data_IF_025953355935
#
_entry.id   IF_025953355935
#
_cell.length_a   1.000
_cell.length_b   1.000
_cell.length_c   1.000
_cell.angle_alpha   90.00
_cell.angle_beta   90.00
_cell.angle_gamma   90.00
#
_symmetry.space_group_name_H-M   'P 1'
#
loop_
_entity.id
_entity.type
_entity.pdbx_description
1 polymer ?
#
# COMPACT_ATOMS: atom_id res chain seq x y z
N UNK A 1 12.90 -0.99 -1.61
CA UNK A 1 13.75 -0.09 -1.70
C UNK A 1 14.03 1.34 -0.46
N UNK A 2 12.47 1.74 0.11
CA UNK A 2 11.90 2.40 0.94
C UNK A 2 12.83 1.71 2.02
N UNK A 3 12.50 0.12 2.32
CA UNK A 3 12.98 -0.14 3.57
C UNK A 3 14.67 -0.19 4.07
N UNK A 4 15.42 0.22 3.43
CA UNK A 4 16.96 -0.18 3.58
C UNK A 4 17.62 0.95 4.31
N UNK A 5 16.72 1.79 4.29
CA UNK A 5 18.10 3.63 4.13
C UNK A 5 17.55 3.92 6.00
N UNK A 6 17.32 2.92 6.67
CA UNK A 6 16.54 3.41 8.02
C UNK A 6 16.31 4.63 8.39
N UNK A 7 15.78 5.26 7.14
CA UNK A 7 14.98 6.81 7.24
C UNK A 7 13.46 6.40 8.21
N UNK A 8 12.98 7.24 9.49
CA UNK A 8 12.39 6.71 10.41
C UNK A 8 10.86 7.38 9.69
N UNK A 9 9.93 7.62 10.48
CA UNK A 9 8.35 7.67 9.88
C UNK A 9 8.53 9.09 8.37
N UNK A 10 9.36 10.26 8.69
CA UNK A 10 10.04 11.39 7.72
C UNK A 10 10.47 11.09 6.70
N UNK A 11 11.52 10.10 6.13
CA UNK A 11 11.56 9.42 4.84
C UNK A 11 10.95 8.60 4.24
N UNK A 12 9.98 8.14 4.74
CA UNK A 12 8.99 7.21 4.42
C UNK A 12 8.53 7.85 3.69
N UNK A 13 7.85 9.54 4.19
CA UNK A 13 7.09 10.23 3.84
C UNK A 13 7.46 11.04 2.67
N UNK A 14 8.91 11.18 2.90
CA UNK A 14 9.88 11.59 1.68
C UNK A 14 9.42 10.64 0.52
N UNK A 15 9.94 9.58 0.72
CA UNK A 15 9.77 8.21 -0.48
C UNK A 15 8.32 8.11 -1.24
N UNK A 16 7.24 8.60 -0.31
CA UNK A 16 6.65 8.47 -1.23
C UNK A 16 5.86 9.88 -1.99
N UNK A 17 6.90 11.26 -1.73
CA UNK A 17 6.71 12.11 -2.29
C UNK A 17 7.31 11.58 -3.80
N UNK A 18 8.56 11.02 -3.91
CA UNK A 18 9.43 11.41 -4.65
C UNK A 18 8.80 9.93 -5.65
N UNK A 19 8.19 8.73 -5.37
CA UNK A 19 7.18 7.55 -5.86
C UNK A 19 6.36 8.35 -6.36
N UNK A 20 5.34 9.09 -5.91
CA UNK A 20 4.09 9.86 -6.65
C UNK A 20 4.38 10.59 -7.99
N UNK A 21 5.85 11.32 -8.12
CA UNK A 21 6.81 12.10 -8.77
C UNK A 21 7.02 10.93 -10.35
N UNK A 22 7.63 9.68 -9.92
CA UNK A 22 7.85 9.08 -10.80
C UNK A 22 6.99 8.39 -11.25
N UNK A 23 5.56 8.18 -10.38
CA UNK A 23 4.58 7.62 -10.83
C UNK A 23 4.25 8.64 -12.08
N UNK A 24 3.69 10.00 -11.48
CA UNK A 24 3.07 10.53 -12.80
C UNK A 24 4.27 10.78 -13.75
N UNK A 25 5.17 10.45 -14.51
CA UNK A 25 6.32 10.12 -15.34
C UNK A 25 6.47 9.09 -16.60
N UNK A 26 5.83 8.20 -15.25
CA UNK A 26 5.62 6.41 -16.04
C UNK A 26 4.17 6.41 -16.63
N UNK A 27 4.24 5.89 -18.54
CA UNK A 27 2.95 5.76 -18.56
C UNK A 27 2.55 3.91 -17.76
N UNK A 28 1.65 3.84 -17.87
CA UNK A 28 0.94 2.58 -16.38
C UNK A 28 1.67 1.11 -17.38
N UNK A 29 3.03 0.92 -16.59
CA UNK A 29 3.93 -0.45 -17.12
C UNK A 29 3.59 -1.51 -16.82
N UNK A 30 2.65 -2.03 -16.19
CA UNK A 30 2.32 -3.45 -15.95
C UNK A 30 1.13 -3.64 -16.36
N UNK A 31 0.60 -4.91 -17.09
CA UNK A 31 -0.68 -5.81 -17.38
C UNK A 31 -0.69 -6.22 -15.47
N UNK A 32 -2.61 -5.28 -15.49
CA UNK A 32 -2.92 -6.03 -14.22
C UNK A 32 -2.60 -7.56 -13.92
N UNK A 33 -2.01 -8.06 -12.87
CA UNK A 33 -2.00 -9.57 -12.29
C UNK A 33 -2.85 -9.24 -11.10
N UNK A 34 -3.33 -10.41 -11.40
CA UNK A 34 -4.40 -10.99 -10.59
C UNK A 34 -3.77 -11.00 -8.88
N UNK A 35 -2.84 -11.39 -8.78
CA UNK A 35 -2.33 -11.95 -7.54
C UNK A 35 -0.72 -10.39 -7.39
N UNK A 36 -0.65 -9.99 -5.77
CA UNK A 36 0.10 -9.51 -5.78
C UNK A 36 0.64 -9.95 -4.07
N UNK A 37 1.66 -9.73 -4.27
CA UNK A 37 2.72 -10.20 -3.04
C UNK A 37 2.91 -8.52 -2.40
N UNK A 38 2.69 -8.66 -1.17
CA UNK A 38 3.55 -7.27 0.01
C UNK A 38 3.82 -7.99 1.10
N UNK A 39 5.41 -7.63 1.09
CA UNK A 39 6.29 -7.99 1.90
C UNK A 39 5.86 -6.91 3.17
N UNK A 40 5.38 -7.37 4.31
CA UNK A 40 4.90 -6.72 5.34
C UNK A 40 5.99 -6.56 6.88
N UNK A 41 7.51 -7.04 6.25
CA UNK A 41 8.23 -7.21 7.58
C UNK A 41 8.94 -5.92 7.89
N UNK A 42 8.81 -4.87 6.78
CA UNK A 42 8.97 -2.86 7.21
C UNK A 42 8.03 -2.42 7.55
N UNK A 43 6.45 -2.92 7.64
CA UNK A 43 5.41 -2.14 8.10
C UNK A 43 5.15 -1.84 9.24
N UNK A 44 5.70 -0.87 9.83
CA UNK A 44 5.39 0.03 11.29
C UNK A 44 5.10 0.77 11.78
N UNK A 45 4.44 1.32 10.20
CA UNK A 45 3.76 2.89 10.30
C UNK A 45 2.78 2.79 9.22
N UNK A 46 1.72 4.09 9.22
CA UNK A 46 0.72 4.22 8.38
C UNK A 46 1.38 4.68 6.68
N UNK A 47 2.60 5.36 7.12
CA UNK A 47 3.45 5.79 5.82
C UNK A 47 4.10 4.50 4.89
N UNK A 48 4.69 3.42 5.64
CA UNK A 48 5.42 2.20 5.64
C UNK A 48 4.56 1.27 5.00
N UNK A 49 3.29 0.89 4.88
CA UNK A 49 2.54 0.40 4.77
C UNK A 49 1.99 1.21 3.38
N UNK A 50 1.96 2.31 3.10
CA UNK A 50 1.16 2.57 1.45
C UNK A 50 3.13 2.74 0.64
N UNK A 51 4.37 2.79 0.88
CA UNK A 51 5.45 2.14 0.23
C UNK A 51 5.56 0.90 0.07
N UNK A 52 4.87 0.15 0.95
CA UNK A 52 4.94 -1.81 0.68
C UNK A 52 3.52 -2.02 -0.45
N UNK A 53 2.79 -1.17 -0.39
CA UNK A 53 1.88 -2.22 -1.28
C UNK A 53 1.89 -1.00 -2.27
N UNK A 54 2.31 0.32 -2.61
CA UNK A 54 3.06 0.80 -3.88
C UNK A 54 3.98 -0.10 -4.95
N UNK A 55 5.23 -0.39 -3.94
CA UNK A 55 6.23 -1.48 -4.52
C UNK A 55 5.07 -2.55 -4.85
N UNK A 56 3.94 -3.43 -4.11
CA UNK A 56 3.64 -4.65 -4.33
C UNK A 56 2.91 -4.66 -5.82
N UNK A 57 2.13 -3.55 -5.94
CA UNK A 57 1.07 -3.34 -7.37
C UNK A 57 1.88 -2.60 -7.98
N UNK A 58 3.27 -1.75 -7.92
CA UNK A 58 3.87 -1.28 -9.59
C UNK A 58 4.93 -1.32 -9.64
N UNK A 59 5.55 -2.25 -8.56
CA UNK A 59 7.09 -3.02 -8.65
C UNK A 59 8.33 -1.59 -8.07
N UNK A 60 9.26 -2.17 -8.40
CA UNK A 60 10.08 -0.93 -7.28
C UNK A 60 9.85 0.49 -7.42
N UNK A 61 9.59 0.89 -6.47
CA UNK A 61 9.53 2.20 -6.35
C UNK A 61 8.00 2.66 -6.46
N UNK A 62 7.16 1.95 -6.92
CA UNK A 62 5.88 2.25 -7.04
C UNK A 62 5.12 3.25 -5.95
N UNK A 63 4.12 4.13 -6.19
CA UNK A 63 3.01 4.83 -5.50
C UNK A 63 1.30 3.78 -5.81
N UNK A 64 1.45 3.85 -4.10
CA UNK A 64 -0.18 3.65 -4.24
C UNK A 64 -0.96 4.58 -3.21
N UNK A 65 -0.37 5.52 -3.20
CA UNK A 65 -1.08 7.05 -2.58
C UNK A 65 -0.41 7.22 -0.66
N UNK A 66 -0.87 7.96 -0.30
CA UNK A 66 -0.42 8.40 1.24
C UNK A 66 -1.46 8.12 1.75
N UNK A 67 -2.83 8.23 1.60
CA UNK A 67 -4.20 8.14 2.22
C UNK A 67 -5.42 7.07 1.50
N UNK A 68 -6.47 7.05 2.25
CA UNK A 68 -7.07 6.38 1.46
C UNK A 68 -7.70 6.44 0.24
N UNK A 69 -7.91 7.81 0.33
CA UNK A 69 -8.80 8.76 -0.82
C UNK A 69 -7.50 8.47 -1.90
N UNK A 70 -6.26 8.43 -1.86
CA UNK A 70 -5.33 8.49 -2.92
C UNK A 70 -5.22 6.83 -3.38
N UNK A 71 -5.12 5.92 -2.41
CA UNK A 71 -5.55 4.33 -2.20
C UNK A 71 -6.79 3.97 -2.94
N UNK A 72 -7.62 4.43 -2.54
CA UNK A 72 -9.17 3.86 -3.10
C UNK A 72 -8.95 4.76 -5.26
N UNK A 73 -8.51 5.76 -5.28
CA UNK A 73 -8.26 6.35 -6.59
C UNK A 73 -7.78 5.56 -7.29
N UNK A 74 -6.25 5.57 -7.03
CA UNK A 74 -5.18 4.70 -7.77
C UNK A 74 -5.78 2.74 -8.15
N UNK A 75 -6.62 2.32 -6.86
CA UNK A 75 -7.00 0.68 -7.18
C UNK A 75 -8.12 1.20 -8.27
N UNK A 76 -9.04 2.60 -8.35
CA UNK A 76 -10.08 2.62 -9.13
C UNK A 76 -9.10 2.57 -10.54
N UNK A 77 -8.69 3.06 -10.71
CA UNK A 77 -7.34 3.83 -12.31
C UNK A 77 -6.88 2.34 -12.43
N UNK A 78 -6.65 1.42 -11.93
CA UNK A 78 -6.22 -0.07 -12.03
C UNK A 78 -7.02 -1.06 -12.69
N UNK A 79 -8.45 -0.44 -12.03
CA UNK A 79 -9.74 -1.06 -12.86
C UNK A 79 -10.18 -1.02 -13.92
N UNK A 80 -9.92 0.84 -14.23
CA UNK A 80 -10.68 1.67 -15.62
C UNK A 80 -9.65 0.66 -16.62
N UNK A 81 -8.26 0.26 -16.18
CA UNK A 81 -7.95 -0.17 -17.37
C UNK A 81 -7.66 -1.93 -17.80
N UNK A 82 -8.62 -2.22 -17.33
CA UNK A 82 -9.13 -3.52 -17.73
C UNK A 82 -10.30 -3.58 -18.55
N UNK A 83 -10.41 -4.19 -19.72
CA UNK A 83 -11.45 -4.56 -20.54
C UNK A 83 -12.26 -6.24 -19.70
N UNK A 84 -11.67 -6.55 -18.86
CA UNK A 84 -12.46 -8.12 -17.92
C UNK A 84 -13.41 -7.52 -17.14
N UNK A 85 -14.30 -8.03 -16.85
CA UNK A 85 -14.88 -8.47 -15.69
C UNK A 85 -14.41 -8.22 -14.08
N UNK A 86 -14.40 -7.64 -13.50
CA UNK A 86 -13.60 -6.92 -11.95
C UNK A 86 -13.67 -8.17 -11.09
N UNK A 87 -12.46 -9.13 -11.93
CA UNK A 87 -11.85 -10.49 -11.06
C UNK A 87 -11.45 -9.88 -9.59
N UNK A 88 -11.77 -10.56 -8.80
CA UNK A 88 -11.38 -9.99 -7.79
C UNK A 88 -9.59 -10.59 -7.50
N UNK A 89 -8.80 -9.71 -7.18
CA UNK A 89 -7.24 -9.35 -7.08
C UNK A 89 -7.12 -9.85 -5.78
N UNK A 90 -6.19 -11.04 -5.81
CA UNK A 90 -5.62 -11.61 -4.32
C UNK A 90 -4.55 -10.46 -3.84
N UNK A 91 -4.27 -9.98 -2.70
CA UNK A 91 -3.17 -9.58 -2.05
C UNK A 91 -2.85 -10.75 -0.73
N UNK A 92 -1.72 -11.28 -1.00
CA UNK A 92 -0.67 -12.01 -0.27
C UNK A 92 -0.14 -11.01 0.76
N UNK A 93 -0.38 -10.88 1.89
CA UNK A 93 0.44 -9.94 2.77
C UNK A 93 0.97 -11.01 3.35
N UNK A 94 2.65 -11.18 3.14
CA UNK A 94 3.58 -11.32 4.32
C UNK A 94 4.07 -11.05 5.93
N UNK A 95 4.40 -11.85 6.44
CA UNK A 95 4.83 -11.12 7.89
C UNK A 95 3.44 -9.92 8.33
N UNK A 96 2.32 -10.43 8.35
CA UNK A 96 1.44 -9.08 8.32
C UNK A 96 1.35 -9.04 10.24
N UNK A 97 1.42 -9.58 11.02
CA UNK A 97 2.48 -9.45 12.09
C UNK A 97 3.52 -8.42 12.62
N UNK A 98 4.44 -8.06 12.27
CA UNK A 98 4.42 -6.69 12.24
C UNK A 98 3.67 -5.69 12.55
N UNK A 99 2.99 -5.51 11.41
CA UNK A 99 1.89 -4.48 11.65
C UNK A 99 1.08 -4.09 12.49
N UNK A 100 0.74 -5.27 12.51
CA UNK A 100 -0.53 -6.20 13.67
C UNK A 100 -0.04 -5.52 15.11
N UNK A 101 1.25 -5.48 15.14
CA UNK A 101 2.21 -5.66 16.58
C UNK A 101 2.76 -3.93 16.69
N UNK A 102 2.87 -3.46 15.86
CA UNK A 102 3.60 -1.69 15.48
C UNK A 102 2.51 -0.66 15.48
N UNK A 103 1.28 -0.83 14.25
CA UNK A 103 -0.17 -0.09 14.16
C UNK A 103 -0.98 -0.01 15.54
N UNK A 104 -1.44 1.22 15.74
CA UNK A 104 -2.63 1.57 16.37
C UNK A 104 -2.46 1.36 18.16
N UNK A 105 -0.55 1.57 18.71
CA UNK A 105 -0.45 1.34 19.80
C UNK A 105 -0.44 2.86 20.49
N UNK A 106 -0.47 3.96 19.54
CA UNK A 106 -0.51 5.78 19.92
C UNK A 106 -1.90 6.25 20.11
N UNK A 107 -2.02 6.78 21.48
CA UNK A 107 -3.31 7.12 21.75
C UNK A 107 -4.07 8.34 20.87
N UNK A 108 -5.09 8.12 20.88
CA UNK A 108 -6.66 8.83 20.34
C UNK A 108 -6.00 10.51 20.51
N UNK A 109 -5.01 10.95 19.69
CA UNK A 109 -5.62 12.31 19.16
C UNK A 109 -6.15 12.11 18.34
N UNK A 110 -6.99 13.43 17.16
CA UNK A 110 -7.39 13.71 15.83
C UNK A 110 -6.32 12.75 14.93
N UNK A 111 -5.04 13.31 15.11
CA UNK A 111 -3.83 12.61 14.14
C UNK A 111 -3.13 10.63 14.78
N UNK A 112 -4.07 10.48 15.08
CA UNK A 112 -3.65 8.70 14.75
C UNK A 112 -3.91 7.66 13.89
N UNK A 113 -2.19 7.56 13.52
CA UNK A 113 -2.24 6.50 12.85
C UNK A 113 -3.41 5.51 12.35
N UNK A 114 -3.41 4.50 11.36
CA UNK A 114 -4.67 3.88 11.17
C UNK A 114 -3.73 2.69 11.81
N UNK A 115 -4.75 1.72 12.44
CA UNK A 115 -4.58 0.51 13.39
C UNK A 115 -4.69 -0.68 12.06
N UNK A 116 -3.62 -1.69 12.41
CA UNK A 116 -3.91 -3.18 10.96
C UNK A 116 -5.55 -2.94 10.27
N UNK A 117 -6.28 -3.38 11.43
CA UNK A 117 -7.06 -4.02 11.38
C UNK A 117 -8.33 -2.74 10.28
N UNK A 118 -7.96 -1.24 10.20
CA UNK A 118 -8.69 -0.28 9.87
C UNK A 118 -8.16 -0.41 8.34
N UNK A 119 -6.83 -0.93 7.95
CA UNK A 119 -5.72 -0.89 7.15
C UNK A 119 -6.57 -2.05 6.12
N UNK A 120 -6.96 -3.03 7.03
CA UNK A 120 -7.39 -4.06 5.96
C UNK A 120 -8.39 -4.16 5.86
N UNK A 121 -9.43 -3.64 6.83
CA UNK A 121 -11.58 -3.27 6.50
C UNK A 121 -10.63 -2.08 5.31
N UNK A 122 -9.96 -1.25 5.08
CA UNK A 122 -9.96 -0.34 3.64
C UNK A 122 -9.85 -1.12 2.42
N UNK A 123 -8.68 -2.21 2.45
CA UNK A 123 -8.11 -3.17 1.84
C UNK A 123 -9.35 -4.10 1.24
N UNK A 124 -10.08 -4.67 2.11
CA UNK A 124 -11.37 -5.37 1.47
C UNK A 124 -12.95 -4.48 1.47
N UNK A 125 -12.82 -2.91 1.06
CA UNK A 125 -13.62 -2.39 0.74
C UNK A 125 -13.14 -1.80 -0.82
N UNK A 126 -12.16 -2.18 -1.07
CA UNK A 126 -11.52 -2.33 -2.11
C UNK A 126 -11.93 -3.20 -2.54
N UNK A 127 -11.87 -4.02 -4.26
CA UNK A 127 -12.31 -5.37 -5.00
C UNK A 127 -10.89 -6.51 -4.63
N UNK A 128 -10.32 -5.90 -3.76
CA UNK A 128 -8.94 -7.15 -3.46
C UNK A 128 -9.39 -7.89 -2.41
N UNK A 129 -9.20 -9.52 -2.14
CA UNK A 129 -9.27 -10.31 -1.35
C UNK A 129 -7.98 -9.72 -0.67
N UNK A 130 -7.70 -9.93 0.51
CA UNK A 130 -6.70 -10.24 1.31
C UNK A 130 -6.22 -11.86 2.36
N UNK A 131 -5.12 -12.07 1.74
CA UNK A 131 -4.60 -13.37 2.24
C UNK A 131 -3.48 -12.98 3.01
N UNK A 132 -3.77 -13.65 4.83
CA UNK A 132 -2.57 -13.30 5.32
C UNK A 132 -1.52 -14.27 5.38
N UNK A 133 -0.32 -14.27 5.08
CA UNK A 133 0.33 -15.28 5.09
C UNK A 133 2.08 -15.23 5.84
#
# INVERSE_FOLDING_TARGET
>A
MWARDGTGADGRAHWLAVAREYARQLAPVRAPTTTYHLDGRHITDEPAFYCALGEAVHGPGGYAGRSPDTLRDMLTDCLRHTTATPSPRTLIWHTAHTARTCLGVTPRTDDRARTFEELLTLLRQTNIEVVLA
#
